data_IF_751472589591
#
_entry.id   IF_751472589591
#
_cell.length_a   1.000
_cell.length_b   1.000
_cell.length_c   1.000
_cell.angle_alpha   90.00
_cell.angle_beta   90.00
_cell.angle_gamma   90.00
#
_symmetry.space_group_name_H-M   'P 1'
#
loop_
_entity.id
_entity.type
_entity.pdbx_description
1 polymer ?
#
# COMPACT_ATOMS: atom_id res chain seq x y z
N UNK A 1 27.66 -21.24 -7.27
CA UNK A 1 26.45 -20.81 -6.43
C UNK A 1 26.17 -19.04 -6.36
N UNK A 2 25.11 -18.02 -7.40
CA UNK A 2 24.81 -17.32 -7.54
C UNK A 2 24.97 -16.30 -5.86
N UNK A 3 25.94 -15.79 -5.61
CA UNK A 3 25.85 -14.82 -4.21
C UNK A 3 24.73 -13.75 -4.33
N UNK A 4 24.19 -13.76 -3.04
CA UNK A 4 23.00 -12.91 -3.01
C UNK A 4 23.52 -11.64 -1.56
N UNK A 5 23.22 -10.80 -2.22
CA UNK A 5 24.08 -9.26 -1.83
C UNK A 5 22.78 -7.99 -2.15
N UNK A 6 23.76 -7.09 -1.46
CA UNK A 6 22.94 -6.06 -1.50
C UNK A 6 24.28 -5.32 -2.85
N UNK A 7 23.47 -4.49 -3.40
CA UNK A 7 23.67 -3.62 -5.18
C UNK A 7 25.10 -2.48 -4.46
N UNK A 8 25.92 -2.78 -4.99
CA UNK A 8 27.03 -1.46 -5.10
C UNK A 8 26.59 -0.66 -6.42
N UNK A 9 27.31 0.52 -6.59
CA UNK A 9 27.12 1.46 -7.61
C UNK A 9 27.57 0.63 -8.91
N UNK A 10 28.62 0.20 -9.13
CA UNK A 10 28.59 -0.74 -10.16
C UNK A 10 27.85 -1.68 -10.72
N UNK A 11 26.39 -2.25 -10.13
CA UNK A 11 26.07 -2.73 -10.60
C UNK A 11 24.31 -1.91 -11.06
N UNK A 12 24.56 -0.90 -10.90
CA UNK A 12 23.36 0.08 -11.07
C UNK A 12 23.19 -0.42 -12.85
N UNK A 13 24.03 0.08 -14.10
CA UNK A 13 23.82 -0.22 -14.80
C UNK A 13 22.67 -1.98 -15.72
N UNK A 14 23.28 -2.36 -14.63
CA UNK A 14 23.19 -4.43 -15.33
C UNK A 14 21.72 -4.04 -14.70
N UNK A 15 21.18 -3.83 -13.79
CA UNK A 15 20.06 -3.54 -12.80
C UNK A 15 19.09 -3.12 -13.38
N UNK A 16 19.07 -1.65 -13.76
CA UNK A 16 18.50 -0.89 -15.11
C UNK A 16 18.62 -1.71 -16.53
N UNK A 17 19.38 -2.27 -16.69
CA UNK A 17 19.06 -3.14 -17.88
C UNK A 17 17.80 -4.15 -17.34
N UNK A 18 17.94 -5.10 -17.09
CA UNK A 18 17.37 -6.06 -15.91
C UNK A 18 15.72 -5.95 -16.04
N UNK A 19 15.08 -4.06 -15.78
CA UNK A 19 14.46 -3.47 -15.02
C UNK A 19 13.54 -3.28 -16.61
N UNK A 20 14.47 -2.20 -17.64
CA UNK A 20 14.22 -2.15 -18.69
C UNK A 20 13.53 -3.47 -19.63
N UNK A 21 14.24 -4.72 -19.60
CA UNK A 21 13.88 -5.50 -20.29
C UNK A 21 12.68 -6.71 -19.66
N UNK A 22 12.64 -6.33 -18.19
CA UNK A 22 11.93 -6.82 -17.00
C UNK A 22 10.05 -6.62 -17.15
N UNK A 23 10.17 -4.86 -17.17
CA UNK A 23 8.60 -4.04 -17.25
C UNK A 23 8.80 -3.36 -18.37
N UNK A 24 7.27 -3.07 -18.41
CA UNK A 24 6.98 -2.09 -19.86
C UNK A 24 6.91 -0.59 -19.35
N UNK A 25 7.61 -0.26 -18.67
CA UNK A 25 7.17 0.98 -18.28
C UNK A 25 8.32 2.04 -19.58
N UNK A 26 7.69 3.47 -19.28
CA UNK A 26 8.33 4.23 -20.28
C UNK A 26 9.39 5.06 -20.09
N UNK A 27 10.30 4.95 -20.94
CA UNK A 27 11.53 5.52 -20.90
C UNK A 27 12.38 6.93 -19.67
N UNK A 28 10.75 7.82 -19.52
CA UNK A 28 10.78 8.80 -18.60
C UNK A 28 10.78 8.29 -17.19
N UNK A 29 9.62 7.54 -16.97
CA UNK A 29 9.67 7.27 -15.38
C UNK A 29 11.09 6.15 -15.03
N UNK A 30 11.40 5.20 -16.25
CA UNK A 30 12.54 4.23 -15.81
C UNK A 30 13.45 5.89 -15.25
N UNK A 31 14.17 6.16 -15.85
CA UNK A 31 14.78 7.42 -16.11
C UNK A 31 14.99 8.16 -14.04
N UNK A 32 13.00 8.87 -14.17
CA UNK A 32 12.82 9.04 -12.97
C UNK A 32 12.95 8.51 -11.64
N UNK A 33 12.78 7.18 -11.78
CA UNK A 33 12.91 5.77 -11.04
C UNK A 33 14.58 5.93 -10.55
N UNK A 34 15.49 5.90 -11.36
CA UNK A 34 16.94 5.35 -11.40
C UNK A 34 17.52 6.47 -10.36
N UNK A 35 16.72 7.47 -10.96
CA UNK A 35 17.52 9.01 -10.31
C UNK A 35 17.10 9.48 -9.04
N UNK A 36 15.86 9.38 -8.85
CA UNK A 36 15.11 9.81 -7.75
C UNK A 36 15.03 8.67 -6.86
N UNK A 37 14.54 7.65 -7.19
CA UNK A 37 13.76 6.34 -6.05
C UNK A 37 14.90 5.64 -5.71
N UNK A 38 15.65 4.82 -6.82
CA UNK A 38 16.82 3.75 -6.62
C UNK A 38 17.88 4.39 -5.11
N UNK A 39 18.09 3.26 -5.10
CA UNK A 39 18.91 3.27 -3.68
C UNK A 39 19.72 1.90 -3.77
N UNK A 40 20.66 1.68 -4.68
CA UNK A 40 22.01 0.30 -4.22
C UNK A 40 21.98 -0.47 -2.65
N UNK A 41 22.15 0.70 -1.42
CA UNK A 41 21.97 0.09 -0.27
C UNK A 41 20.20 -0.64 -0.07
N UNK A 42 19.09 -0.59 -0.42
CA UNK A 42 18.00 -1.14 -0.76
C UNK A 42 17.67 -1.78 -1.56
N UNK A 43 19.06 -2.26 -2.34
CA UNK A 43 18.73 -3.30 -3.73
C UNK A 43 19.72 -4.91 -3.90
N UNK A 44 18.39 -5.61 -3.54
CA UNK A 44 19.60 -7.11 -3.25
C UNK A 44 19.44 -7.39 -4.81
N UNK A 45 20.39 -8.03 -4.96
CA UNK A 45 20.31 -8.76 -6.13
C UNK A 45 20.99 -10.00 -6.02
N UNK A 46 21.18 -10.94 -6.83
CA UNK A 46 21.21 -12.46 -7.23
C UNK A 46 22.61 -12.31 -8.69
N UNK A 47 23.51 -12.41 -8.13
CA UNK A 47 24.89 -12.33 -9.17
C UNK A 47 26.06 -13.46 -9.04
N UNK A 48 26.58 -13.53 -10.45
CA UNK A 48 27.75 -14.60 -10.45
C UNK A 48 29.19 -13.73 -11.17
N UNK A 49 29.16 -14.03 -12.29
CA UNK A 49 29.90 -13.42 -12.87
C UNK A 49 28.80 -11.94 -13.78
N UNK A 50 28.05 -11.95 -13.76
CA UNK A 50 26.58 -10.75 -14.43
C UNK A 50 25.25 -11.23 -13.64
N UNK A 51 24.58 -10.29 -13.76
CA UNK A 51 23.63 -10.00 -13.01
C UNK A 51 22.80 -11.12 -13.54
N UNK A 52 21.79 -11.64 -12.18
CA UNK A 52 20.63 -12.89 -12.71
C UNK A 52 19.56 -12.71 -12.26
N UNK A 53 19.27 -11.45 -10.93
CA UNK A 53 17.82 -10.97 -10.07
C UNK A 53 18.39 -10.15 -9.95
N UNK A 54 16.97 -9.31 -9.60
CA UNK A 54 17.03 -8.19 -8.66
C UNK A 54 15.59 -7.94 -7.89
N UNK A 55 15.83 -7.57 -6.92
CA UNK A 55 14.69 -7.11 -5.82
C UNK A 55 15.12 -5.67 -5.05
N UNK A 56 14.10 -4.93 -4.96
CA UNK A 56 14.37 -3.64 -4.50
C UNK A 56 13.38 -3.43 -3.48
N UNK A 57 14.11 -2.78 -2.00
CA UNK A 57 13.15 -2.34 -0.81
C UNK A 57 12.94 -1.36 -0.39
N UNK A 58 12.06 -0.84 -0.71
CA UNK A 58 12.61 1.08 -0.89
C UNK A 58 11.95 1.01 0.44
N UNK A 59 12.31 2.46 1.40
CA UNK A 59 11.84 2.65 2.71
C UNK A 59 11.05 3.29 2.52
N UNK A 60 9.57 2.97 3.80
CA UNK A 60 8.36 3.74 3.99
C UNK A 60 8.65 4.00 5.20
N UNK A 61 7.72 4.72 6.09
CA UNK A 61 7.17 4.40 7.16
C UNK A 61 5.35 4.29 7.10
N UNK A 62 5.17 3.25 7.92
CA UNK A 62 4.11 2.88 7.96
C UNK A 62 3.09 3.18 9.45
N UNK A 63 2.32 4.05 9.25
CA UNK A 63 1.38 4.31 11.05
C UNK A 63 0.09 3.10 11.23
N UNK A 64 0.32 2.30 12.16
CA UNK A 64 -1.18 1.55 12.52
C UNK A 64 -1.26 1.52 13.88
N UNK A 65 -2.74 1.74 13.58
CA UNK A 65 -3.18 1.90 15.31
C UNK A 65 -2.59 3.36 16.03
N UNK A 66 -1.97 4.30 15.34
CA UNK A 66 -1.15 5.27 16.09
C UNK A 66 0.03 4.91 16.15
N UNK A 67 1.05 3.69 15.50
CA UNK A 67 2.46 3.29 16.19
C UNK A 67 2.97 3.59 14.59
N UNK A 68 4.04 4.11 14.81
CA UNK A 68 4.71 4.76 13.43
C UNK A 68 5.69 3.70 13.16
N UNK A 69 5.69 3.06 12.31
CA UNK A 69 6.43 2.00 11.89
C UNK A 69 7.80 1.84 10.84
N UNK A 70 8.81 1.41 10.70
CA UNK A 70 9.67 1.30 9.56
C UNK A 70 8.89 0.01 8.80
N UNK A 71 9.06 0.63 7.45
CA UNK A 71 8.64 -0.53 6.66
C UNK A 71 9.44 -0.45 5.37
N UNK A 72 9.84 -1.65 4.25
CA UNK A 72 9.60 -2.27 3.13
C UNK A 72 9.06 -1.92 2.17
N UNK A 73 8.73 -1.25 1.11
CA UNK A 73 8.07 -1.70 0.38
C UNK A 73 8.96 -2.53 -1.28
N UNK A 74 8.39 -3.71 -1.04
CA UNK A 74 9.30 -4.34 -2.49
C UNK A 74 8.76 -4.50 -3.33
N UNK A 75 9.56 -4.30 -4.51
CA UNK A 75 9.80 -3.66 -6.26
C UNK A 75 10.14 -4.65 -6.62
N UNK A 76 10.21 -4.33 -8.02
CA UNK A 76 11.13 -4.43 -8.72
C UNK A 76 11.72 -6.05 -9.07
N UNK A 77 11.06 -6.94 -8.63
CA UNK A 77 11.61 -7.97 -8.77
C UNK A 77 12.16 -8.83 -9.80
N UNK A 78 12.79 -9.19 -10.25
CA UNK A 78 13.03 -9.42 -11.61
C UNK A 78 14.31 -10.70 -11.91
N UNK A 79 13.97 -11.22 -12.97
CA UNK A 79 14.98 -12.62 -13.24
C UNK A 79 14.51 -12.36 -14.66
N UNK A 80 16.29 -12.55 -15.38
CA UNK A 80 16.85 -12.80 -16.32
C UNK A 80 15.86 -14.09 -17.00
N UNK A 81 15.81 -13.86 -17.92
CA UNK A 81 14.23 -15.28 -18.78
C UNK A 81 15.22 -16.97 -18.33
N UNK A 82 16.94 -16.58 -19.22
CA UNK A 82 17.58 -17.72 -18.95
C UNK A 82 18.05 -17.99 -17.57
N UNK A 83 17.50 -17.50 -16.62
CA UNK A 83 17.72 -17.94 -15.13
C UNK A 83 16.50 -18.12 -14.81
N UNK A 84 15.11 -18.05 -15.09
CA UNK A 84 13.94 -18.63 -14.27
C UNK A 84 14.46 -20.01 -13.93
N UNK A 85 13.26 -20.48 -13.09
CA UNK A 85 13.50 -21.91 -12.57
C UNK A 85 14.67 -22.01 -11.51
N UNK A 86 15.86 -21.13 -11.49
CA UNK A 86 16.50 -21.65 -10.00
C UNK A 86 16.73 -20.73 -9.18
N UNK A 87 14.63 -20.74 -8.67
CA UNK A 87 14.79 -20.15 -7.38
C UNK A 87 15.45 -18.95 -6.79
N UNK A 88 15.39 -18.05 -7.91
CA UNK A 88 16.24 -16.93 -7.38
C UNK A 88 15.44 -15.96 -6.57
N UNK A 89 14.13 -15.25 -7.50
CA UNK A 89 12.75 -14.98 -6.53
C UNK A 89 12.65 -15.66 -5.57
N UNK A 90 12.87 -16.75 -4.40
CA UNK A 90 12.12 -17.23 -3.23
C UNK A 90 13.61 -16.79 -2.88
N UNK A 91 14.89 -16.95 -3.46
CA UNK A 91 16.10 -17.08 -2.50
C UNK A 91 16.11 -14.99 -2.52
N UNK A 92 15.76 -14.34 -3.12
CA UNK A 92 16.10 -12.88 -2.90
C UNK A 92 14.71 -12.33 -2.35
N UNK A 93 13.81 -13.41 -1.84
CA UNK A 93 12.25 -12.66 -0.92
C UNK A 93 12.68 -13.31 0.76
N UNK A 94 13.45 -14.39 0.45
CA UNK A 94 13.44 -15.03 1.69
C UNK A 94 14.44 -14.02 2.06
N UNK A 95 15.78 -13.70 1.75
CA UNK A 95 16.56 -12.96 2.10
C UNK A 95 15.95 -11.16 2.68
N UNK A 96 15.42 -10.61 1.52
CA UNK A 96 14.77 -9.79 2.20
C UNK A 96 13.63 -9.46 3.48
N UNK A 97 13.00 -10.86 3.29
CA UNK A 97 12.51 -10.72 4.83
C UNK A 97 13.13 -11.02 6.14
N UNK A 98 14.19 -11.84 5.92
CA UNK A 98 15.45 -11.60 6.93
C UNK A 98 16.14 -10.58 7.22
N UNK A 99 16.70 -9.71 6.39
CA UNK A 99 16.86 -8.52 6.22
C UNK A 99 15.74 -7.76 7.06
N UNK A 100 14.54 -7.58 6.78
CA UNK A 100 13.61 -6.72 7.28
C UNK A 100 13.14 -7.13 8.87
N UNK A 101 13.21 -8.09 9.42
CA UNK A 101 13.27 -8.90 11.06
C UNK A 101 14.43 -8.16 11.51
N UNK A 102 15.96 -8.41 10.71
CA UNK A 102 17.21 -8.16 11.21
C UNK A 102 17.22 -6.69 11.44
N UNK A 103 16.38 -5.65 10.81
CA UNK A 103 16.25 -4.14 10.70
C UNK A 103 15.36 -3.53 11.92
N UNK A 104 14.46 -4.88 12.35
CA UNK A 104 13.27 -4.18 13.07
C UNK A 104 12.22 -4.15 12.15
N UNK A 105 12.13 -4.03 11.11
CA UNK A 105 10.33 -3.73 10.66
C UNK A 105 9.94 -4.66 11.06
N UNK A 106 8.20 -4.41 10.84
CA UNK A 106 7.15 -5.36 11.91
C UNK A 106 6.45 -5.72 10.29
N UNK A 107 6.68 -5.19 9.27
CA UNK A 107 5.47 -5.54 8.03
C UNK A 107 6.62 -5.33 6.62
N UNK A 108 6.15 -6.19 6.05
CA UNK A 108 7.46 -6.02 4.85
C UNK A 108 5.36 -5.38 3.07
N UNK A 109 5.85 -4.59 2.63
CA UNK A 109 4.69 -4.45 1.67
C UNK A 109 4.97 -4.65 0.37
N UNK A 110 4.23 -5.35 -0.58
CA UNK A 110 4.27 -5.09 -1.58
C UNK A 110 3.25 -4.90 -2.59
N UNK A 111 3.05 -4.47 -3.91
CA UNK A 111 2.29 -4.52 -5.17
C UNK A 111 2.08 -5.23 -5.82
N UNK A 112 1.96 -6.23 -6.15
CA UNK A 112 1.32 -7.48 -6.78
C UNK A 112 1.54 -7.93 -8.04
N UNK A 113 1.89 -8.26 -9.06
CA UNK A 113 1.82 -8.18 -10.64
C UNK A 113 0.64 -9.91 -10.24
N UNK A 114 0.66 -10.58 -9.96
CA UNK A 114 0.06 -11.62 -9.70
C UNK A 114 -0.16 -12.20 -7.74
N UNK A 115 -0.95 -12.10 -7.48
CA UNK A 115 -1.34 -12.66 -6.09
C UNK A 115 -0.79 -13.75 -5.42
N UNK A 116 -1.21 -14.80 -6.16
CA UNK A 116 -1.04 -15.82 -6.22
C UNK A 116 0.71 -16.50 -6.14
N UNK A 117 1.81 -15.82 -6.79
CA UNK A 117 2.74 -15.49 -6.92
C UNK A 117 3.56 -15.33 -5.24
N UNK A 118 2.94 -14.37 -4.35
CA UNK A 118 3.22 -14.09 -3.45
C UNK A 118 2.73 -14.51 -1.81
N UNK A 119 1.45 -15.55 -1.96
CA UNK A 119 0.63 -16.17 -1.19
C UNK A 119 2.04 -16.91 -0.58
N UNK A 120 2.42 -17.84 -1.02
CA UNK A 120 3.87 -18.25 -0.78
C UNK A 120 4.41 -18.33 0.16
N UNK A 121 4.88 -17.08 0.22
CA UNK A 121 5.51 -15.56 0.86
C UNK A 121 5.23 -15.73 1.77
N UNK A 122 3.96 -15.58 2.34
CA UNK A 122 3.22 -15.48 3.71
C UNK A 122 2.67 -13.68 2.91
N UNK A 123 2.80 -13.39 2.23
CA UNK A 123 1.79 -11.99 1.60
C UNK A 123 0.41 -12.71 1.45
N UNK A 124 -0.12 -11.36 1.72
CA UNK A 124 -2.03 -12.03 1.53
C UNK A 124 -2.46 -10.15 1.29
N UNK A 125 -3.26 -9.59 0.48
CA UNK A 125 -4.27 -8.70 -0.09
C UNK A 125 -4.39 -8.21 1.59
N UNK A 126 -3.81 -6.83 1.64
CA UNK A 126 -4.55 -6.43 2.95
C UNK A 126 -5.01 -4.46 2.78
N UNK A 127 -4.53 -4.17 1.22
CA UNK A 127 -5.11 -2.82 1.08
C UNK A 127 -6.05 -2.85 -0.15
N UNK A 128 -7.21 -2.46 -0.40
CA UNK A 128 -8.20 -2.26 -1.56
C UNK A 128 -8.48 -0.46 -1.84
N UNK A 129 -8.78 -0.52 -2.98
CA UNK A 129 -9.72 0.58 -2.88
C UNK A 129 -10.72 0.92 -3.67
N UNK A 130 -11.69 1.46 -3.81
CA UNK A 130 -12.61 1.43 -4.25
C UNK A 130 -12.58 2.42 -6.51
N UNK A 131 -12.95 1.84 -6.82
CA UNK A 131 -13.18 2.47 -8.68
C UNK A 131 -13.90 2.65 -9.11
N UNK A 132 -14.24 4.27 -8.93
CA UNK A 132 -15.31 4.56 -9.48
C UNK A 132 -15.63 5.22 -11.33
N UNK A 133 -16.44 4.19 -11.64
CA UNK A 133 -16.36 5.25 -13.00
C UNK A 133 -17.70 5.39 -13.49
N UNK A 134 -17.52 6.70 -13.97
CA UNK A 134 -18.55 7.93 -14.25
C UNK A 134 -18.31 8.54 -15.49
N UNK A 135 -19.61 8.41 -15.89
CA UNK A 135 -19.22 9.57 -17.03
C UNK A 135 -19.26 10.43 -16.92
N UNK A 136 -18.56 11.58 -17.70
CA UNK A 136 -18.58 12.92 -17.64
C UNK A 136 -20.32 13.99 -17.71
N UNK A 137 -20.70 13.14 -18.61
CA UNK A 137 -22.26 13.80 -18.65
C UNK A 137 -22.97 13.68 -17.84
N UNK A 138 -22.56 12.64 -16.75
CA UNK A 138 -23.68 12.49 -15.75
C UNK A 138 -22.81 13.00 -14.29
N UNK A 139 -21.87 14.12 -14.34
CA UNK A 139 -21.45 14.68 -13.68
C UNK A 139 -21.64 16.01 -13.48
N UNK A 140 -22.17 16.09 -12.35
CA UNK A 140 -23.73 17.80 -12.51
C UNK A 140 -22.28 18.89 -12.38
N UNK A 141 -22.30 20.35 -13.28
CA UNK A 141 -21.49 21.30 -13.22
C UNK A 141 -22.04 22.14 -11.99
N UNK A 142 -21.32 22.50 -11.22
CA UNK A 142 -21.63 23.45 -9.34
C UNK A 142 -20.75 24.68 -10.09
N UNK A 143 -21.02 25.42 -10.23
CA UNK A 143 -20.06 26.55 -9.96
C UNK A 143 -20.10 27.48 -8.77
N UNK A 144 -19.19 27.16 -8.20
CA UNK A 144 -19.19 27.32 -6.69
C UNK A 144 -17.42 28.25 -6.71
N UNK A 145 -18.45 30.02 -6.17
CA UNK A 145 -16.83 30.99 -6.30
C UNK A 145 -16.81 31.01 -5.29
N UNK A 146 -17.27 30.32 -4.01
CA UNK A 146 -16.11 30.40 -2.78
C UNK A 146 -14.83 29.24 -3.20
N UNK A 147 -14.46 28.72 -3.92
CA UNK A 147 -13.00 27.80 -3.93
C UNK A 147 -12.50 28.55 -4.90
N UNK A 148 -10.88 28.74 -4.68
CA UNK A 148 -9.81 28.90 -5.94
C UNK A 148 -9.27 27.30 -5.88
N UNK A 149 -9.53 26.92 -7.47
CA UNK A 149 -8.84 25.93 -7.48
C UNK A 149 -7.27 26.07 -8.30
N UNK A 150 -6.10 26.14 -7.61
CA UNK A 150 -4.69 26.29 -8.13
C UNK A 150 -4.16 25.22 -8.67
N UNK A 151 -3.33 24.74 -9.73
CA UNK A 151 -2.51 23.76 -10.53
C UNK A 151 -1.49 24.21 -10.11
N UNK A 152 -0.66 23.21 -9.58
CA UNK A 152 0.65 22.79 -8.69
C UNK A 152 1.59 22.72 -9.80
N UNK A 153 2.30 23.36 -10.61
CA UNK A 153 3.15 23.74 -11.32
C UNK A 153 4.54 23.59 -11.11
N UNK A 154 5.12 23.47 -9.74
CA UNK A 154 5.92 23.65 -9.22
C UNK A 154 6.08 23.22 -7.44
N UNK A 155 6.68 21.80 -7.29
CA UNK A 155 6.97 21.88 -6.26
C UNK A 155 7.24 22.82 -4.60
N UNK A 156 6.92 23.24 -3.83
CA UNK A 156 7.61 24.25 -2.79
C UNK A 156 7.50 23.85 -1.40
N UNK A 157 8.13 23.84 -0.31
CA UNK A 157 8.17 23.44 0.80
C UNK A 157 6.73 23.71 1.79
N UNK A 158 6.23 25.10 1.12
CA UNK A 158 4.86 25.59 1.62
C UNK A 158 3.71 24.52 0.98
N UNK A 159 4.09 23.96 -0.48
CA UNK A 159 2.93 23.55 -1.28
C UNK A 159 3.05 22.08 -0.41
N UNK A 160 3.82 21.70 0.05
CA UNK A 160 4.14 20.06 0.02
C UNK A 160 3.63 20.13 1.73
N UNK A 161 3.76 21.08 2.31
CA UNK A 161 3.33 21.38 4.06
C UNK A 161 1.71 21.27 3.89
N UNK A 162 1.14 21.81 2.96
CA UNK A 162 -0.51 21.86 2.49
C UNK A 162 -1.01 20.81 1.96
N UNK A 163 -0.41 20.29 1.44
CA UNK A 163 -0.33 18.97 1.26
C UNK A 163 -0.40 17.64 1.82
N UNK A 164 0.56 17.94 2.96
CA UNK A 164 0.61 16.98 3.94
C UNK A 164 -0.59 17.17 5.02
N UNK A 165 -0.99 18.36 5.37
CA UNK A 165 -2.09 18.60 6.49
C UNK A 165 -3.00 18.35 5.90
N UNK A 166 -4.02 18.25 4.50
CA UNK A 166 -5.13 17.68 3.72
C UNK A 166 -4.96 16.19 4.52
N UNK A 167 -3.60 15.74 3.84
CA UNK A 167 -3.62 13.94 4.12
C UNK A 167 -3.54 13.87 5.73
N UNK A 168 -2.97 14.68 6.45
CA UNK A 168 -2.92 14.00 7.63
C UNK A 168 -4.25 14.29 8.73
N UNK A 169 -5.71 15.21 8.12
CA UNK A 169 -6.98 15.55 8.75
C UNK A 169 -7.83 14.22 7.89
N UNK A 170 -7.00 13.71 6.84
CA UNK A 170 -8.05 12.57 5.98
C UNK A 170 -7.69 11.67 6.91
N UNK A 171 -6.10 11.50 7.17
CA UNK A 171 -6.11 10.30 8.06
C UNK A 171 -6.05 9.57 9.33
N UNK A 172 -6.83 11.20 10.03
CA UNK A 172 -7.44 11.10 11.25
C UNK A 172 -8.49 9.73 11.66
N UNK A 173 -9.11 9.38 10.03
CA UNK A 173 -10.10 8.41 10.34
C UNK A 173 -9.43 7.07 9.91
N UNK A 174 -8.10 7.11 9.84
CA UNK A 174 -7.48 5.93 9.18
C UNK A 174 -6.67 5.01 10.23
N UNK A 175 -7.02 3.89 10.32
CA UNK A 175 -6.09 3.03 11.21
C UNK A 175 -4.71 2.53 10.96
N UNK A 176 -4.70 2.82 9.35
CA UNK A 176 -3.35 2.28 8.77
C UNK A 176 -3.27 3.18 7.46
N UNK A 177 -2.04 3.91 7.63
CA UNK A 177 -1.86 4.39 6.17
C UNK A 177 0.14 4.52 6.28
N UNK A 178 0.69 5.09 5.10
CA UNK A 178 1.91 4.98 4.93
C UNK A 178 1.97 6.99 5.50
N UNK A 179 2.80 7.33 6.10
CA UNK A 179 3.30 8.87 6.69
C UNK A 179 4.29 8.96 5.15
N UNK A 180 3.20 10.34 5.06
CA UNK A 180 4.12 11.17 4.19
C UNK A 180 5.05 12.20 4.37
N UNK A 181 5.97 12.93 4.13
CA UNK A 181 6.71 13.78 4.27
C UNK A 181 6.83 14.87 3.66
N UNK A 182 7.69 16.02 3.29
CA UNK A 182 7.98 16.94 2.35
C UNK A 182 8.77 16.15 1.16
N UNK A 183 9.96 15.39 1.32
CA UNK A 183 10.57 14.44 0.58
C UNK A 183 9.79 13.75 -0.19
N UNK A 184 8.39 12.71 0.06
CA UNK A 184 7.53 11.84 -0.15
C UNK A 184 6.27 13.05 -1.54
N UNK A 185 6.35 14.41 -0.86
CA UNK A 185 5.48 15.12 -2.16
C UNK A 185 6.46 15.54 -3.03
N UNK A 186 7.54 16.04 -3.15
CA UNK A 186 8.69 16.32 -3.84
C UNK A 186 8.41 15.20 -4.84
N UNK A 187 9.15 14.32 -4.57
CA UNK A 187 9.34 13.06 -5.51
C UNK A 187 7.85 12.34 -6.07
N UNK A 188 6.43 12.49 -5.55
CA UNK A 188 5.40 12.05 -5.79
C UNK A 188 5.16 13.03 -7.08
N UNK A 189 5.44 14.35 -6.64
CA UNK A 189 5.14 15.61 -7.95
C UNK A 189 5.78 15.25 -8.88
N UNK A 190 7.27 14.70 -9.13
CA UNK A 190 7.87 14.45 -9.82
C UNK A 190 7.61 13.17 -10.72
N UNK A 191 6.85 12.09 -10.02
CA UNK A 191 6.52 11.19 -10.77
C UNK A 191 5.09 11.59 -11.47
N UNK A 192 4.07 12.17 -10.95
CA UNK A 192 2.96 12.09 -11.80
C UNK A 192 3.45 13.48 -12.51
N UNK A 193 3.78 13.96 -13.03
CA UNK A 193 4.85 14.64 -14.15
C UNK A 193 5.29 13.89 -15.19
N UNK A 194 5.74 13.21 -14.65
CA UNK A 194 6.56 12.10 -15.51
C UNK A 194 5.28 11.41 -16.72
N UNK A 195 4.52 10.95 -15.44
CA UNK A 195 3.04 10.53 -15.92
C UNK A 195 2.31 11.25 -16.66
N UNK A 196 2.34 12.39 -17.05
CA UNK A 196 1.72 13.37 -17.55
C UNK A 196 0.40 13.35 -16.65
N UNK A 197 0.49 13.53 -15.47
CA UNK A 197 -0.61 13.73 -14.45
C UNK A 197 -0.41 15.41 -13.99
N UNK A 198 -1.32 15.94 -13.33
CA UNK A 198 -1.49 17.18 -12.48
C UNK A 198 -1.81 17.52 -11.13
N UNK A 199 -1.42 18.25 -10.17
CA UNK A 199 -2.10 18.26 -9.06
C UNK A 199 -3.11 19.45 -8.88
N UNK A 200 -4.29 19.43 -8.59
CA UNK A 200 -4.87 20.58 -8.35
C UNK A 200 -5.07 20.61 -6.38
N UNK A 201 -5.03 22.02 -5.97
CA UNK A 201 -4.90 22.72 -4.48
C UNK A 201 -6.32 22.99 -4.78
N UNK A 202 -7.33 23.13 -3.84
CA UNK A 202 -8.46 23.61 -3.64
C UNK A 202 -7.88 24.59 -2.26
N UNK A 203 -8.67 26.00 -2.23
CA UNK A 203 -8.21 26.64 -1.45
C UNK A 203 -9.97 27.51 -1.37
N UNK A 204 -10.16 27.91 0.26
CA UNK A 204 -11.08 28.28 0.13
C UNK A 204 -11.28 29.83 0.18
N UNK A 205 -11.92 31.40 0.58
CA UNK A 205 -11.64 32.77 0.05
C UNK A 205 -10.80 33.09 1.44
N UNK A 206 -10.72 32.46 2.63
CA UNK A 206 -9.61 32.64 3.36
C UNK A 206 -8.00 32.30 3.20
N UNK A 207 -8.12 31.79 1.73
CA UNK A 207 -6.49 31.04 1.65
C UNK A 207 -6.14 29.92 2.03
N UNK A 208 -7.16 29.01 2.72
CA UNK A 208 -6.87 27.83 3.71
C UNK A 208 -7.17 26.96 2.83
N UNK A 209 -6.32 25.58 2.39
CA UNK A 209 -6.26 24.88 2.06
C UNK A 209 -7.33 23.22 2.48
N UNK A 210 -8.62 23.20 1.57
CA UNK A 210 -9.41 22.78 1.57
C UNK A 210 -9.39 21.40 1.09
N UNK A 211 -8.64 20.86 0.26
CA UNK A 211 -8.35 19.42 -0.78
C UNK A 211 -7.36 19.62 -1.79
N UNK A 212 -6.80 18.49 -2.13
CA UNK A 212 -5.94 18.29 -3.23
C UNK A 212 -6.68 17.33 -4.03
N UNK A 213 -6.70 17.35 -5.62
CA UNK A 213 -6.60 15.94 -6.57
C UNK A 213 -5.32 15.87 -7.44
N UNK A 214 -5.31 14.55 -7.43
CA UNK A 214 -3.95 13.77 -8.21
C UNK A 214 -5.18 13.88 -9.98
N UNK A 215 -5.04 14.10 -10.86
CA UNK A 215 -5.68 14.05 -12.02
C UNK A 215 -4.80 13.59 -13.64
N UNK A 216 -5.16 12.52 -14.12
CA UNK A 216 -4.30 12.09 -15.44
C UNK A 216 -5.63 12.41 -16.30
N UNK A 217 -5.48 13.40 -17.17
CA UNK A 217 -6.35 13.31 -18.34
C UNK A 217 -6.19 12.89 -19.23
N UNK A 218 -5.16 12.00 -19.74
CA UNK A 218 -4.40 11.34 -20.77
C UNK A 218 -3.95 10.08 -20.69
N UNK A 219 -4.53 9.59 -19.50
CA UNK A 219 -3.82 8.08 -19.05
C UNK A 219 -4.16 6.79 -19.83
N UNK A 220 -5.86 7.04 -20.72
CA UNK A 220 -6.36 6.19 -21.58
C UNK A 220 -7.18 6.87 -22.44
N UNK A 221 -7.71 6.49 -24.00
CA UNK A 221 -8.10 7.17 -25.01
C UNK A 221 -9.74 7.20 -24.72
N UNK A 222 -9.66 8.50 -24.29
CA UNK A 222 -10.79 9.13 -23.92
C UNK A 222 -11.47 8.76 -22.31
N UNK A 223 -10.62 8.69 -21.71
CA UNK A 223 -10.97 7.88 -20.56
C UNK A 223 -9.64 8.73 -19.52
N UNK A 224 -9.94 9.80 -18.23
CA UNK A 224 -9.70 10.16 -17.24
C UNK A 224 -9.02 9.27 -16.05
N UNK A 225 -8.33 9.68 -15.36
CA UNK A 225 -7.73 9.29 -14.20
C UNK A 225 -7.52 10.19 -13.02
N UNK A 226 -8.13 9.98 -12.07
CA UNK A 226 -8.16 10.42 -10.78
C UNK A 226 -7.76 9.60 -9.70
N UNK A 227 -6.49 9.73 -9.63
CA UNK A 227 -5.39 8.46 -8.83
C UNK A 227 -5.74 8.89 -7.51
N UNK A 228 -6.02 10.48 -6.58
CA UNK A 228 -6.15 10.95 -5.32
C UNK A 228 -7.17 11.79 -5.00
N UNK A 229 -8.03 11.69 -4.61
CA UNK A 229 -9.22 13.41 -4.17
C UNK A 229 -9.28 13.40 -2.66
N UNK A 230 -8.91 14.38 -2.00
CA UNK A 230 -8.78 14.57 -1.10
C UNK A 230 -9.82 15.61 -0.76
N UNK A 231 -11.08 15.93 0.10
CA UNK A 231 -11.72 17.11 0.30
C UNK A 231 -12.21 16.80 1.77
N UNK A 232 -12.08 18.92 2.46
CA UNK A 232 -12.19 18.77 3.70
C UNK A 232 -13.74 19.22 3.57
N UNK A 233 -14.35 19.22 2.75
CA UNK A 233 -15.84 20.14 2.44
C UNK A 233 -16.36 19.55 1.14
N UNK A 234 -17.28 19.77 1.15
CA UNK A 234 -18.24 19.81 0.06
C UNK A 234 -17.81 20.79 -1.27
N UNK A 235 -17.88 21.71 -0.83
CA UNK A 235 -17.68 22.95 -1.86
C UNK A 235 -16.23 22.41 -2.51
N UNK A 236 -15.09 21.86 -2.20
CA UNK A 236 -13.95 21.25 -2.58
C UNK A 236 -14.37 19.73 -3.74
N UNK A 237 -15.06 19.14 -2.70
CA UNK A 237 -15.83 18.16 -3.82
C UNK A 237 -16.35 19.24 -5.18
N UNK A 238 -17.15 19.37 -5.07
CA UNK A 238 -17.88 20.10 -6.20
C UNK A 238 -17.19 20.84 -7.26
N UNK A 239 -16.07 21.74 -6.49
CA UNK A 239 -15.24 22.38 -7.54
C UNK A 239 -14.25 21.56 -8.39
N UNK A 240 -13.59 20.11 -7.30
CA UNK A 240 -13.01 19.28 -8.37
C UNK A 240 -13.99 18.78 -9.15
N UNK A 241 -14.78 17.97 -8.69
CA UNK A 241 -15.88 17.69 -10.06
C UNK A 241 -16.29 18.33 -10.79
N UNK A 242 -16.38 19.55 -10.99
CA UNK A 242 -16.63 20.78 -11.80
C UNK A 242 -15.18 20.60 -12.99
N UNK A 243 -14.40 20.54 -12.20
CA UNK A 243 -13.02 20.70 -13.22
C UNK A 243 -12.78 19.40 -14.02
N UNK A 244 -13.11 17.90 -13.31
CA UNK A 244 -13.35 16.85 -14.45
C UNK A 244 -14.22 16.77 -15.28
N UNK A 245 -15.55 17.25 -14.98
CA UNK A 245 -17.07 17.45 -16.19
C UNK A 245 -16.24 18.41 -16.97
N UNK A 246 -15.79 19.58 -16.87
CA UNK A 246 -14.68 20.48 -17.75
C UNK A 246 -14.59 19.96 -19.32
N UNK A 247 -13.51 19.07 -18.71
CA UNK A 247 -13.25 17.66 -20.13
C UNK A 247 -13.87 17.19 -20.83
N UNK A 248 -15.41 17.36 -21.05
CA UNK A 248 -16.52 16.23 -21.61
C UNK A 248 -16.15 16.69 -22.90
N UNK A 249 -15.52 17.49 -23.38
CA UNK A 249 -15.12 17.77 -25.19
C UNK A 249 -13.92 16.63 -25.52
N UNK A 250 -13.11 15.88 -24.24
CA UNK A 250 -11.65 15.42 -24.94
C UNK A 250 -12.04 13.95 -24.15
N UNK A 251 -12.75 13.89 -22.95
CA UNK A 251 -12.95 12.81 -22.20
C UNK A 251 -14.40 12.20 -22.33
N UNK A 252 -14.68 10.49 -22.19
CA UNK A 252 -16.25 10.26 -21.87
C UNK A 252 -16.20 9.97 -20.64
N UNK A 253 -15.28 9.31 -19.82
CA UNK A 253 -15.29 9.03 -18.72
C UNK A 253 -14.26 9.47 -17.75
N UNK A 254 -14.43 8.88 -16.54
CA UNK A 254 -13.20 9.12 -15.70
C UNK A 254 -13.48 7.93 -14.42
N UNK A 255 -12.54 7.54 -14.14
CA UNK A 255 -11.93 6.84 -12.97
C UNK A 255 -11.64 7.23 -11.86
N UNK A 256 -12.00 7.51 -10.81
CA UNK A 256 -11.59 7.80 -9.54
C UNK A 256 -11.24 6.88 -8.71
N UNK A 257 -10.14 6.93 -7.75
CA UNK A 257 -9.75 5.77 -6.76
C UNK A 257 -10.08 6.53 -5.66
N UNK A 258 -10.88 5.98 -4.92
CA UNK A 258 -11.03 5.97 -3.52
C UNK A 258 -10.50 5.12 -2.26
N UNK A 259 -10.26 5.78 -0.84
CA UNK A 259 -10.63 4.46 0.24
C UNK A 259 -11.60 3.97 0.43
N UNK A 260 -11.51 2.97 1.53
CA UNK A 260 -12.90 2.25 1.40
C UNK A 260 -13.81 2.91 2.63
N UNK A 261 -13.86 4.02 3.37
CA UNK A 261 -14.78 4.79 3.76
C UNK A 261 -15.05 6.04 3.07
N UNK A 262 -14.97 6.12 1.63
CA UNK A 262 -15.37 7.48 0.96
C UNK A 262 -16.47 7.04 1.15
N UNK A 263 -17.16 8.84 0.59
CA UNK A 263 -18.58 8.82 0.57
C UNK A 263 -18.65 9.21 -0.63
N UNK A 264 -18.16 8.83 -1.41
CA UNK A 264 -18.13 9.39 -2.92
C UNK A 264 -19.51 8.64 -3.76
N UNK A 265 -20.10 7.56 -2.92
CA UNK A 265 -21.21 6.82 -3.33
C UNK A 265 -22.71 7.78 -3.32
N UNK A 266 -22.43 8.29 -2.54
CA UNK A 266 -23.56 8.99 -1.63
C UNK A 266 -23.45 10.91 -2.80
N UNK A 267 -22.82 11.12 -2.84
CA UNK A 267 -22.01 12.61 -3.43
C UNK A 267 -22.98 12.11 -4.82
N UNK A 268 -22.91 11.22 -5.72
CA UNK A 268 -23.43 10.69 -6.98
C UNK A 268 -25.06 9.86 -6.55
N UNK A 269 -25.30 10.25 -5.84
CA UNK A 269 -27.01 9.82 -5.22
C UNK A 269 -27.32 8.01 -5.39
N UNK A 270 -26.34 7.10 -5.25
CA UNK A 270 -26.55 5.80 -5.78
C UNK A 270 -27.43 5.35 -6.79
N UNK A 271 -27.19 6.21 -7.82
CA UNK A 271 -27.66 5.61 -9.19
C UNK A 271 -26.84 4.88 -9.99
N UNK A 272 -27.69 4.16 -10.93
CA UNK A 272 -27.21 2.96 -11.80
C UNK A 272 -26.29 3.13 -13.06
N UNK A 273 -25.87 4.60 -12.68
CA UNK A 273 -24.94 5.26 -14.17
C UNK A 273 -23.47 5.58 -13.75
N UNK A 274 -23.54 4.86 -12.08
CA UNK A 274 -21.93 4.56 -11.88
C UNK A 274 -21.79 3.47 -11.42
N UNK A 275 -20.99 3.06 -12.26
CA UNK A 275 -19.82 1.41 -11.93
C UNK A 275 -19.15 1.91 -10.60
N UNK A 276 -18.95 0.40 -9.55
CA UNK A 276 -17.85 1.02 -8.55
C UNK A 276 -18.02 -0.40 -8.35
N UNK A 277 -16.86 -0.65 -8.30
CA UNK A 277 -15.51 -1.84 -8.11
C UNK A 277 -14.61 -1.89 -6.50
N UNK A 278 -14.25 -3.00 -5.85
CA UNK A 278 -13.36 -2.82 -5.34
C UNK A 278 -12.53 -3.59 -5.73
N UNK A 279 -11.62 -3.07 -5.94
CA UNK A 279 -9.91 -4.06 -6.43
C UNK A 279 -8.92 -3.83 -5.68
N UNK A 280 -8.07 -4.98 -5.07
CA UNK A 280 -7.32 -5.36 -4.37
C UNK A 280 -6.06 -4.52 -5.01
N UNK A 281 -5.10 -3.98 -4.08
CA UNK A 281 -4.21 -3.19 -4.63
C UNK A 281 -2.74 -2.83 -3.60
N UNK A 282 -2.67 -3.37 -2.44
CA UNK A 282 -1.62 -3.65 -1.94
C UNK A 282 -1.84 -5.39 -1.10
N UNK A 283 -0.32 -5.90 -1.39
CA UNK A 283 -0.05 -6.99 0.06
C UNK A 283 0.49 -6.41 0.97
N UNK A 284 0.39 -7.16 1.70
CA UNK A 284 1.44 -6.98 2.64
C UNK A 284 1.96 -8.46 3.95
N UNK A 285 3.05 -7.88 5.15
CA UNK A 285 3.14 -9.59 5.39
C UNK A 285 3.57 -8.90 6.95
N UNK A 286 3.37 -9.60 7.96
CA UNK A 286 3.86 -9.82 9.12
C UNK A 286 5.33 -10.39 9.22
N UNK A 287 6.25 -9.35 9.55
CA UNK A 287 7.67 -9.88 9.92
C UNK A 287 8.22 -10.34 11.06
N UNK A 288 7.52 -9.34 12.21
CA UNK A 288 7.82 -10.17 13.37
C UNK A 288 6.33 -10.08 14.37
N UNK A 289 6.19 -11.53 14.33
CA UNK A 289 4.55 -11.59 14.84
C UNK A 289 4.72 -11.56 16.64
N UNK A 290 6.09 -12.03 17.40
CA UNK A 290 5.54 -11.13 18.62
C UNK A 290 5.39 -10.16 19.06
N UNK A 291 5.99 -8.97 18.18
CA UNK A 291 5.72 -7.97 18.44
C UNK A 291 4.71 -7.58 17.87
N UNK A 292 4.05 -8.15 16.91
CA UNK A 292 2.52 -7.68 16.44
C UNK A 292 1.38 -8.24 17.40
N UNK A 293 1.63 -9.63 18.10
CA UNK A 293 0.74 -10.09 19.57
C UNK A 293 0.94 -9.46 20.19
N UNK A 294 2.48 -9.12 21.06
CA UNK A 294 2.22 -7.97 22.47
C UNK A 294 1.22 -6.95 22.24
N UNK A 295 1.58 -6.06 21.08
CA UNK A 295 0.82 -5.01 20.57
C UNK A 295 -0.90 -5.54 20.95
N UNK A 296 -1.03 -5.95 20.06
CA UNK A 296 -2.59 -6.73 20.35
C UNK A 296 -3.01 -7.10 21.79
N UNK A 297 -2.26 -7.54 22.45
CA UNK A 297 -2.23 -8.49 23.84
C UNK A 297 -2.47 -7.49 24.79
N UNK A 298 -1.51 -5.99 24.79
CA UNK A 298 -1.12 -5.45 25.44
C UNK A 298 -1.81 -5.05 27.02
N UNK A 299 -3.09 -4.65 26.56
CA UNK A 299 -4.69 -3.99 27.74
C UNK A 299 -5.77 -5.62 27.67
N UNK A 300 -5.12 -6.74 26.99
CA UNK A 300 -5.96 -7.74 27.33
C UNK A 300 -5.99 -8.81 28.58
N UNK A 301 -7.07 -8.70 29.14
CA UNK A 301 -7.23 -9.93 29.79
C UNK A 301 -7.83 -11.40 29.42
N UNK A 302 -6.89 -12.16 28.48
CA UNK A 302 -7.10 -13.40 27.98
C UNK A 302 -6.06 -14.82 28.40
N UNK A 303 -6.20 -15.85 27.91
CA UNK A 303 -5.63 -17.32 28.43
C UNK A 303 -5.23 -17.95 27.17
N UNK A 304 -4.85 -17.76 26.13
CA UNK A 304 -4.89 -18.14 24.44
C UNK A 304 -3.37 -18.78 24.00
N UNK A 305 -3.24 -19.19 23.40
CA UNK A 305 -1.88 -20.47 22.71
C UNK A 305 -1.97 -19.97 21.25
N UNK A 306 -1.76 -20.03 20.81
CA UNK A 306 -1.80 -19.06 19.10
C UNK A 306 -0.34 -19.85 18.34
N UNK A 307 -0.48 -21.25 17.68
CA UNK A 307 0.81 -21.45 16.80
C UNK A 307 0.68 -20.88 15.35
N UNK A 308 1.40 -20.39 14.64
CA UNK A 308 1.48 -19.79 13.43
C UNK A 308 2.59 -20.68 12.88
N UNK A 309 2.18 -20.74 11.36
CA UNK A 309 2.98 -21.29 10.67
C UNK A 309 3.85 -20.34 9.47
N UNK A 310 4.83 -19.97 9.68
CA UNK A 310 5.62 -19.67 9.07
C UNK A 310 7.23 -20.34 8.20
N UNK A 311 6.67 -20.57 6.74
CA UNK A 311 7.58 -21.21 6.53
C UNK A 311 9.19 -20.63 5.68
N UNK A 312 9.00 -19.71 6.41
CA UNK A 312 10.56 -18.54 6.28
C UNK A 312 11.46 -18.40 7.28
N UNK A 313 10.36 -17.44 7.88
CA UNK A 313 11.01 -16.98 9.47
C UNK A 313 10.65 -17.52 10.57
N UNK A 314 11.39 -18.61 10.67
CA UNK A 314 11.36 -19.46 11.86
C UNK A 314 11.75 -18.95 13.04
N UNK A 315 11.47 -17.75 13.72
CA UNK A 315 11.21 -17.23 15.13
C UNK A 315 10.07 -17.18 14.57
N UNK A 316 9.22 -16.73 13.81
CA UNK A 316 7.58 -16.71 13.78
C UNK A 316 7.25 -18.29 14.03
N UNK A 317 7.46 -19.28 13.47
CA UNK A 317 7.21 -20.44 13.45
C UNK A 317 6.86 -21.44 14.52
N UNK A 318 6.34 -21.02 15.80
CA UNK A 318 6.14 -20.96 16.93
C UNK A 318 4.83 -21.32 17.84
N UNK A 319 4.30 -21.31 18.55
CA UNK A 319 3.55 -21.28 19.52
C UNK A 319 3.46 -19.99 20.30
N UNK A 320 2.78 -19.32 20.15
CA UNK A 320 2.83 -17.70 21.08
C UNK A 320 1.59 -17.64 22.06
N UNK A 321 2.30 -18.01 23.60
CA UNK A 321 0.83 -17.97 24.82
C UNK A 321 0.43 -16.60 25.20
N UNK A 322 -0.25 -15.77 24.88
CA UNK A 322 -0.50 -15.03 25.28
C UNK A 322 -1.63 -14.95 26.60
N UNK A 323 -1.41 -14.56 27.71
CA UNK A 323 -1.59 -14.41 29.18
C UNK A 323 -0.92 -12.51 29.61
N UNK A 324 -2.75 -12.72 29.98
CA UNK A 324 -3.02 -11.87 31.11
C UNK A 324 -1.98 -10.21 30.31
N UNK A 325 -1.79 -9.75 28.89
CA UNK A 325 -0.96 -8.73 28.19
C UNK A 325 0.03 -9.19 27.50
N UNK A 326 1.03 -10.59 28.35
CA UNK A 326 2.04 -10.95 28.12
C UNK A 326 1.84 -11.84 27.01
N UNK A 327 3.22 -11.71 25.79
CA UNK A 327 3.73 -12.68 24.94
C UNK A 327 4.59 -13.67 25.02
N UNK A 328 4.71 -15.08 25.14
CA UNK A 328 5.60 -15.53 25.23
C UNK A 328 6.06 -16.93 24.14
N UNK A 329 6.97 -17.11 24.05
CA UNK A 329 6.95 -18.86 23.25
C UNK A 329 6.76 -19.86 24.15
N UNK A 330 5.76 -20.85 23.83
CA UNK A 330 5.58 -21.85 24.60
C UNK A 330 5.72 -23.19 23.68
N UNK A 331 5.87 -24.40 24.44
CA UNK A 331 5.69 -25.73 24.10
C UNK A 331 4.37 -26.32 23.84
N UNK A 332 3.20 -25.43 24.83
CA UNK A 332 2.00 -25.78 25.03
C UNK A 332 1.63 -26.23 23.79
N UNK A 333 0.58 -26.74 23.94
CA UNK A 333 -0.52 -27.32 23.00
C UNK A 333 -1.19 -25.77 22.66
N UNK A 334 -1.39 -25.70 20.95
CA UNK A 334 -1.88 -24.79 20.28
C UNK A 334 -3.39 -24.45 20.62
N UNK A 335 -4.35 -23.86 21.01
CA UNK A 335 -5.50 -23.35 21.12
C UNK A 335 -6.15 -23.07 19.42
N UNK A 336 -5.31 -22.29 18.77
CA UNK A 336 -5.43 -21.94 17.29
C UNK A 336 -4.14 -22.12 16.68
N UNK A 337 -4.65 -22.73 15.27
CA UNK A 337 -3.56 -22.59 14.20
C UNK A 337 -3.77 -21.80 13.06
N UNK A 338 -3.20 -21.01 12.57
CA UNK A 338 -3.11 -20.10 11.51
C UNK A 338 -2.25 -20.16 10.94
N UNK A 339 -1.82 -19.90 9.19
CA UNK A 339 -0.50 -19.22 8.72
C UNK A 339 -0.52 -17.94 9.25
N UNK A 340 1.23 -17.43 8.49
CA UNK A 340 1.54 -15.81 8.86
C UNK A 340 0.57 -15.12 7.73
N UNK A 341 0.02 -15.36 6.89
CA UNK A 341 -0.74 -14.98 6.02
C UNK A 341 -2.18 -14.31 6.38
N UNK A 342 -2.78 -15.48 6.99
CA UNK A 342 -3.95 -15.25 7.62
C UNK A 342 -4.16 -14.34 8.73
N UNK A 343 -2.66 -14.36 9.58
CA UNK A 343 -2.30 -13.11 10.96
C UNK A 343 -2.53 -11.87 10.33
N UNK A 344 -1.57 -12.16 9.18
CA UNK A 344 -1.66 -10.85 8.62
C UNK A 344 -2.85 -10.01 7.72
N UNK A 345 -4.04 -10.48 7.44
CA UNK A 345 -5.53 -10.31 6.92
C UNK A 345 -5.75 -9.60 8.59
N UNK A 346 -5.75 -10.55 9.95
CA UNK A 346 -6.79 -10.13 10.56
C UNK A 346 -6.02 -9.45 11.49
N UNK A 347 -4.27 -8.75 11.47
CA UNK A 347 -3.73 -7.70 11.98
C UNK A 347 -4.37 -6.35 11.38
N UNK A 348 -4.41 -6.15 9.80
CA UNK A 348 -4.68 -5.64 9.06
C UNK A 348 -6.21 -5.17 8.77
N UNK A 349 -6.91 -5.82 9.92
CA UNK A 349 -8.41 -5.95 9.73
C UNK A 349 -8.92 -6.00 8.47
N UNK A 350 -8.54 -6.70 7.72
CA UNK A 350 -8.91 -7.11 6.19
C UNK A 350 -10.17 -8.27 6.10
N UNK A 351 -9.69 -9.10 6.89
CA UNK A 351 -10.57 -10.11 7.45
C UNK A 351 -11.12 -10.47 8.84
N UNK A 352 -12.20 -10.79 9.25
CA UNK A 352 -12.61 -11.09 10.46
C UNK A 352 -12.06 -12.10 10.93
N UNK A 353 -12.15 -12.51 12.34
CA UNK A 353 -11.81 -13.84 12.43
C UNK A 353 -12.67 -14.77 12.11
N UNK A 354 -14.26 -14.71 12.46
CA UNK A 354 -15.34 -15.55 12.09
C UNK A 354 -15.33 -16.39 10.33
N UNK A 355 -15.23 -14.90 9.45
CA UNK A 355 -14.73 -14.97 7.82
C UNK A 355 -13.42 -15.86 8.04
N UNK A 356 -12.04 -15.76 7.96
CA UNK A 356 -11.24 -16.82 8.46
C UNK A 356 -11.51 -17.95 8.78
N UNK A 357 -12.16 -18.14 9.82
CA UNK A 357 -12.65 -19.75 9.96
C UNK A 357 -13.61 -19.99 9.61
N UNK A 358 -14.86 -19.61 8.96
CA UNK A 358 -15.13 -20.06 8.12
C UNK A 358 -14.59 -20.90 6.23
N UNK A 359 -14.08 -19.78 5.92
CA UNK A 359 -12.89 -20.14 5.08
C UNK A 359 -11.86 -20.86 4.82
N UNK A 360 -12.01 -21.72 6.34
CA UNK A 360 -10.81 -22.97 6.65
C UNK A 360 -9.31 -22.14 6.74
N UNK A 361 -9.21 -20.93 7.38
CA UNK A 361 -7.85 -20.34 6.96
C UNK A 361 -7.47 -20.59 8.59
N UNK A 362 -8.06 -20.68 9.74
CA UNK A 362 -8.00 -21.16 11.15
C UNK A 362 -8.61 -22.30 11.63
N UNK A 363 -7.65 -22.82 12.51
CA UNK A 363 -7.80 -24.49 13.26
C UNK A 363 -8.17 -24.24 14.42
N UNK A 364 -9.58 -23.72 14.95
CA UNK A 364 -9.92 -23.38 16.31
C UNK A 364 -10.44 -24.25 16.88
N UNK A 365 -11.50 -24.20 18.33
CA UNK A 365 -12.39 -24.66 19.14
C UNK A 365 -13.11 -23.61 19.34
N UNK A 366 -14.71 -23.29 19.62
CA UNK A 366 -15.99 -21.78 19.25
C UNK A 366 -15.48 -21.43 20.39
N UNK A 367 -14.70 -21.72 22.13
CA UNK A 367 -14.79 -20.96 23.11
C UNK A 367 -13.47 -20.15 22.55
N UNK A 368 -11.77 -20.99 21.51
CA UNK A 368 -10.82 -20.50 21.18
C UNK A 368 -11.02 -19.15 20.41
N UNK A 369 -12.30 -19.45 19.54
CA UNK A 369 -12.83 -18.04 18.56
C UNK A 369 -13.03 -16.96 19.03
N UNK A 370 -13.75 -17.21 20.07
CA UNK A 370 -14.77 -16.21 21.03
C UNK A 370 -13.73 -15.29 21.70
N UNK A 371 -12.17 -15.53 22.53
CA UNK A 371 -11.14 -15.18 22.77
C UNK A 371 -10.66 -14.25 21.69
N UNK A 372 -10.02 -15.42 20.73
CA UNK A 372 -9.24 -14.80 19.56
C UNK A 372 -9.73 -13.31 18.61
N UNK A 373 -11.18 -13.44 18.59
CA UNK A 373 -12.14 -12.09 18.01
C UNK A 373 -11.91 -11.06 18.85
N UNK A 374 -11.64 -11.26 20.01
CA UNK A 374 -10.86 -10.23 20.97
C UNK A 374 -9.94 -9.29 20.34
N UNK A 375 -9.10 -10.02 20.14
CA UNK A 375 -7.47 -9.35 19.55
C UNK A 375 -7.53 -8.68 18.32
N UNK A 376 -8.53 -8.82 17.25
CA UNK A 376 -8.59 -8.22 16.36
C UNK A 376 -9.70 -7.61 15.98
N UNK A 377 -9.96 -6.22 15.39
CA UNK A 377 -11.18 -5.30 15.06
C UNK A 377 -10.87 -5.02 13.60
N UNK A 378 -11.96 -4.75 13.11
CA UNK A 378 -11.94 -4.03 12.02
C UNK A 378 -10.79 -2.67 11.38
N UNK A 379 -9.91 -2.50 10.44
CA UNK A 379 -9.32 -1.58 10.23
C UNK A 379 -9.89 -0.86 9.26
N UNK A 380 -9.38 0.93 9.12
CA UNK A 380 -10.21 1.48 7.89
C UNK A 380 -8.46 1.92 7.64
N UNK A 381 -8.04 1.65 6.55
CA UNK A 381 -6.68 1.44 5.78
C UNK A 381 -7.00 2.12 4.19
N UNK A 382 -5.59 3.05 4.69
CA UNK A 382 -5.24 3.54 3.05
C UNK A 382 -4.08 3.45 2.64
N UNK A 383 -3.79 3.28 1.65
CA UNK A 383 -2.26 2.83 0.96
C UNK A 383 -2.39 3.20 -0.44
N UNK A 384 -2.16 3.96 -1.56
CA UNK A 384 -2.45 4.17 -2.60
C UNK A 384 -0.90 4.91 -3.35
N UNK A 385 0.41 4.20 -2.84
CA UNK A 385 1.75 4.01 -3.29
C UNK A 385 1.65 3.75 -4.88
N UNK A 386 2.12 3.98 -5.71
CA UNK A 386 2.52 3.53 -7.03
C UNK A 386 4.01 3.63 -6.56
N UNK A 387 4.66 2.82 -7.92
CA UNK A 387 6.08 2.79 -8.18
C UNK A 387 6.24 1.96 -9.85
#
# INVERSE_FOLDING_TARGET
MSEIRYALYDDLKEIRNLWEYSFSDEESFVDYYFDKRYNPGCNLIAKETALLASLQRNPYKINISKDSQNTAYVVGISVYPEHRGKKLTTKLLNKALEEAYNLGEKISLLMPIDTAIYRRYGYENCFSLYSFEVNLSDIEYKNNKSVNLERITKMTDELADLLIEIYLEKAKNWDIYLERDRNHYYTYFEEIKVEAGEIFLAKNNANEPIGYMVFYPKMEPSKGYVRELFYLDSSALDSFMTLVASHKTQLDSVTIQQPLDSQLMYYFGFNNKISVSLKPFMMARIVDVKYVLEKLAKDMILDLSIKINDGILSQNNQVFHIKNGSVAISDNKADVVMDIGTLTQLYMGTVSVSSAYDLGKIEAENINLAQLNRLFSYKISYVNEYI
#
